data_IF_281360312526
#
_entry.id   IF_281360312526
#
_cell.length_a   1.000
_cell.length_b   1.000
_cell.length_c   1.000
_cell.angle_alpha   90.00
_cell.angle_beta   90.00
_cell.angle_gamma   90.00
#
_symmetry.space_group_name_H-M   'P 1'
#
loop_
_entity.id
_entity.type
_entity.pdbx_description
1 polymer ?
#
# COMPACT_ATOMS: atom_id res chain seq x y z
N UNK A 1 -4.41 -22.32 -2.02
CA UNK A 1 -3.71 -21.09 -2.49
C UNK A 1 -2.36 -20.48 -2.51
N UNK A 2 -1.38 -20.48 -3.95
CA UNK A 2 -0.25 -19.87 -3.85
C UNK A 2 -0.12 -18.53 -3.66
N UNK A 3 0.95 -18.18 -2.71
CA UNK A 3 1.05 -16.81 -1.91
C UNK A 3 2.15 -16.81 -1.59
N UNK A 4 2.84 -15.64 -1.32
CA UNK A 4 4.07 -15.40 -0.92
C UNK A 4 4.24 -14.91 0.51
N UNK A 5 5.31 -15.92 0.93
CA UNK A 5 5.90 -15.70 2.29
C UNK A 5 7.18 -15.23 2.82
N UNK A 6 6.84 -14.25 3.97
CA UNK A 6 8.32 -13.78 4.02
C UNK A 6 7.96 -13.78 5.89
N UNK A 7 9.04 -13.09 6.01
CA UNK A 7 9.13 -12.47 7.53
C UNK A 7 8.88 -10.93 7.92
N UNK A 8 8.64 -10.52 8.72
CA UNK A 8 7.88 -8.81 8.82
C UNK A 8 9.39 -8.41 8.68
N UNK A 9 10.41 -8.73 9.26
CA UNK A 9 11.64 -8.10 9.62
C UNK A 9 12.47 -7.57 8.21
N UNK A 10 12.12 -8.69 6.86
CA UNK A 10 12.44 -8.62 5.56
C UNK A 10 11.52 -7.51 4.94
N UNK A 11 10.22 -7.13 5.10
CA UNK A 11 9.20 -6.27 4.78
C UNK A 11 9.14 -4.94 5.23
N UNK A 12 9.57 -4.65 6.24
CA UNK A 12 9.51 -3.88 6.67
C UNK A 12 10.75 -2.19 6.65
N UNK A 13 12.14 -2.83 6.06
CA UNK A 13 13.24 -1.96 5.64
C UNK A 13 12.33 -1.67 4.02
N UNK A 14 11.93 -2.53 3.33
CA UNK A 14 10.92 -2.29 2.20
C UNK A 14 9.76 -1.30 1.98
N UNK A 15 9.39 -1.32 3.06
CA UNK A 15 8.14 -0.25 3.19
C UNK A 15 8.79 1.08 3.92
N UNK A 16 9.52 1.28 4.62
CA UNK A 16 10.62 2.42 4.90
C UNK A 16 10.90 2.82 3.83
N UNK A 17 11.99 2.18 3.13
CA UNK A 17 12.80 2.24 1.56
C UNK A 17 11.61 3.32 0.74
N UNK A 18 10.58 2.52 0.58
CA UNK A 18 9.71 3.31 -0.38
C UNK A 18 8.76 4.04 0.36
N UNK A 19 8.38 4.47 1.55
CA UNK A 19 8.51 5.74 2.15
C UNK A 19 8.94 6.86 1.75
N UNK A 20 10.27 6.91 2.02
CA UNK A 20 11.59 8.07 1.82
C UNK A 20 11.29 8.45 0.42
N UNK A 21 11.17 7.27 -0.13
CA UNK A 21 11.46 7.94 -1.66
C UNK A 21 10.31 8.49 -2.39
N UNK A 22 8.71 8.21 -1.65
CA UNK A 22 7.67 8.64 -2.04
C UNK A 22 8.23 10.59 -1.62
N UNK A 23 8.36 10.82 0.08
CA UNK A 23 8.99 11.89 0.59
C UNK A 23 9.81 13.06 -0.93
N UNK A 24 10.84 12.26 -1.29
CA UNK A 24 11.81 13.15 -1.65
C UNK A 24 10.99 13.12 -3.00
N UNK A 25 9.72 12.49 -3.68
CA UNK A 25 9.16 12.31 -4.99
C UNK A 25 8.01 13.76 -4.67
N UNK A 26 7.58 13.87 -3.62
CA UNK A 26 6.67 15.27 -3.20
C UNK A 26 7.42 16.49 -2.43
N UNK A 27 7.89 16.07 -2.02
CA UNK A 27 9.41 17.31 -1.25
C UNK A 27 9.30 18.52 -2.78
N UNK A 28 10.05 17.73 -3.74
CA UNK A 28 9.99 19.24 -4.63
C UNK A 28 8.53 19.69 -5.38
N UNK A 29 7.86 18.52 -5.25
CA UNK A 29 6.62 19.22 -5.53
C UNK A 29 5.96 20.34 -4.81
N UNK A 30 6.08 20.66 -3.62
CA UNK A 30 5.19 21.02 -2.37
C UNK A 30 5.36 22.43 -2.72
N UNK A 31 6.08 23.29 -3.32
CA UNK A 31 6.37 24.70 -4.09
C UNK A 31 6.08 25.08 -5.06
N UNK A 32 5.63 23.87 -6.02
CA UNK A 32 6.11 24.45 -7.49
C UNK A 32 4.88 23.77 -8.09
N UNK A 33 3.95 22.71 -7.45
CA UNK A 33 2.82 21.82 -7.52
C UNK A 33 1.82 22.30 -7.59
N UNK A 34 0.69 21.89 -8.20
CA UNK A 34 -1.07 21.72 -7.80
C UNK A 34 -1.03 20.64 -6.85
N UNK A 35 -2.27 21.04 -6.04
CA UNK A 35 -2.69 20.29 -5.46
C UNK A 35 -3.10 18.47 -5.86
N UNK A 36 -3.78 18.80 -7.11
CA UNK A 36 -4.30 17.81 -8.10
C UNK A 36 -3.03 17.04 -8.40
N UNK A 37 -1.31 17.96 -8.96
CA UNK A 37 -0.21 17.16 -9.24
C UNK A 37 0.40 15.82 -8.03
N UNK A 38 0.19 16.68 -6.67
CA UNK A 38 0.49 16.12 -5.58
C UNK A 38 -0.23 14.54 -5.47
N UNK A 39 -1.82 15.13 -5.15
CA UNK A 39 -2.50 13.72 -5.28
C UNK A 39 -2.48 12.67 -6.37
N UNK A 40 -1.92 13.11 -7.39
CA UNK A 40 -1.77 11.89 -8.78
C UNK A 40 -0.44 11.07 -8.63
N UNK A 41 0.66 12.05 -7.91
CA UNK A 41 1.74 11.05 -7.54
C UNK A 41 1.47 9.98 -6.42
N UNK A 42 1.17 10.93 -4.93
CA UNK A 42 0.68 9.90 -3.99
C UNK A 42 0.22 8.65 -4.44
N UNK A 43 -1.26 8.76 -5.40
CA UNK A 43 -1.93 8.31 -5.53
C UNK A 43 -1.24 6.75 -6.62
N UNK A 44 -0.74 7.20 -7.42
CA UNK A 44 0.07 6.43 -8.23
C UNK A 44 0.98 5.36 -7.34
N UNK A 45 1.73 6.06 -6.13
CA UNK A 45 2.92 5.51 -5.35
C UNK A 45 2.04 4.42 -4.37
N UNK A 46 0.65 5.03 -3.84
CA UNK A 46 0.21 3.86 -3.01
C UNK A 46 -0.33 2.72 -3.49
N UNK A 47 -0.78 3.00 -5.42
CA UNK A 47 -0.85 1.72 -5.88
C UNK A 47 0.06 0.80 -6.44
N UNK A 48 1.04 0.84 -6.14
CA UNK A 48 2.50 0.35 -6.47
C UNK A 48 2.49 -1.10 -5.59
N UNK A 49 2.69 -1.98 -6.45
CA UNK A 49 2.41 -3.02 -5.92
C UNK A 49 4.20 -3.10 -5.63
N UNK A 50 4.41 -3.48 -4.07
CA UNK A 50 6.01 -3.54 -3.70
C UNK A 50 6.14 -5.16 -3.31
N UNK A 51 5.49 -6.02 -2.81
CA UNK A 51 5.48 -7.62 -2.20
C UNK A 51 4.22 -7.89 -2.16
N UNK A 52 4.59 -9.71 -2.35
CA UNK A 52 3.61 -10.28 -2.55
C UNK A 52 2.27 -10.07 -3.32
N UNK A 53 2.31 -8.66 -4.83
CA UNK A 53 1.20 -8.12 -5.25
C UNK A 53 0.39 -7.37 -4.14
N UNK A 54 0.85 -7.00 -3.35
CA UNK A 54 0.19 -5.76 -2.29
C UNK A 54 0.74 -4.41 -2.63
N UNK A 55 -0.32 -4.06 -2.43
CA UNK A 55 -0.29 -2.46 -2.88
C UNK A 55 0.73 -1.95 -1.66
N UNK A 56 1.69 -0.74 -1.99
CA UNK A 56 2.57 0.06 -1.01
C UNK A 56 1.81 0.55 0.11
N UNK A 57 0.37 1.48 -0.38
CA UNK A 57 -0.61 1.91 1.17
C UNK A 57 -0.89 1.09 1.50
N UNK A 58 -0.93 -0.10 1.56
CA UNK A 58 -1.72 -1.06 2.27
C UNK A 58 -0.64 -1.57 3.52
N UNK A 59 0.55 -1.76 2.43
CA UNK A 59 1.82 -2.32 3.57
C UNK A 59 2.37 -1.12 4.87
N UNK A 60 2.15 0.37 3.94
CA UNK A 60 2.76 0.98 4.89
C UNK A 60 1.74 1.51 6.08
N UNK A 61 0.22 1.36 5.60
CA UNK A 61 -1.11 1.25 6.56
C UNK A 61 -0.35 -0.08 8.01
N UNK A 62 -0.09 -1.05 7.60
CA UNK A 62 -0.08 -2.08 7.99
C UNK A 62 1.33 -1.96 9.17
N UNK A 63 2.43 -1.49 8.22
CA UNK A 63 3.52 -1.05 9.42
C UNK A 63 2.86 0.08 10.40
N UNK A 64 2.36 1.18 9.96
CA UNK A 64 2.08 2.13 10.96
C UNK A 64 1.12 1.96 12.38
N UNK A 65 0.31 0.82 11.81
CA UNK A 65 -0.54 0.34 13.04
C UNK A 65 -0.03 -1.20 13.71
N UNK A 66 1.38 -1.38 13.44
CA UNK A 66 2.36 -2.16 14.33
C UNK A 66 1.93 -3.93 13.67
N UNK A 67 1.36 -4.42 12.70
CA UNK A 67 1.43 -5.60 12.02
C UNK A 67 2.47 -5.89 11.63
N UNK A 68 4.18 -5.25 11.53
CA UNK A 68 5.19 -5.73 11.42
C UNK A 68 6.02 -5.10 12.75
N UNK A 69 5.78 -5.22 13.44
CA UNK A 69 6.69 -4.30 14.64
C UNK A 69 7.27 -5.69 15.42
N UNK A 70 7.34 -6.91 15.24
CA UNK A 70 8.09 -8.02 15.80
C UNK A 70 8.72 -8.76 14.12
N UNK A 71 9.87 -8.40 13.94
CA UNK A 71 10.79 -8.83 13.06
C UNK A 71 11.19 -10.54 12.58
N UNK A 72 10.51 -11.18 13.65
CA UNK A 72 10.46 -12.47 13.58
C UNK A 72 8.96 -13.51 13.36
N UNK A 73 7.97 -12.39 12.56
CA UNK A 73 7.07 -12.96 12.54
C UNK A 73 6.57 -13.04 11.11
N UNK A 74 5.80 -14.37 11.08
CA UNK A 74 5.24 -14.74 9.74
C UNK A 74 4.32 -14.00 9.02
N UNK A 75 4.88 -13.49 7.79
CA UNK A 75 3.61 -12.77 6.73
C UNK A 75 3.41 -13.82 5.49
N UNK A 76 2.06 -13.50 5.29
CA UNK A 76 1.54 -13.80 3.96
C UNK A 76 0.69 -12.91 3.48
N UNK A 77 1.11 -13.30 2.02
CA UNK A 77 0.20 -12.78 0.74
C UNK A 77 -0.34 -13.86 -0.11
N UNK A 78 -2.04 -13.18 -0.12
CA UNK A 78 -3.06 -14.31 -1.02
C UNK A 78 -3.28 -13.21 -1.72
N UNK A 79 -4.11 -14.28 -2.84
CA UNK A 79 -5.13 -13.47 -3.70
C UNK A 79 -6.08 -14.39 -3.39
N UNK A 80 -7.11 -14.22 -3.13
CA UNK A 80 -8.50 -14.95 -2.91
C UNK A 80 -9.51 -14.31 -3.65
N UNK A 81 -10.47 -14.69 -4.22
CA UNK A 81 -11.95 -14.57 -5.05
C UNK A 81 -11.58 -12.30 -5.35
N UNK A 82 -10.29 -12.27 -6.57
CA UNK A 82 -9.97 -11.03 -6.89
C UNK A 82 -9.56 -9.89 -5.50
N UNK A 83 -9.75 -10.40 -4.38
CA UNK A 83 -9.09 -9.54 -3.20
C UNK A 83 -7.83 -9.86 -3.03
N UNK A 84 -6.84 -9.24 -2.65
CA UNK A 84 -5.38 -9.40 -2.28
C UNK A 84 -5.81 -9.75 -0.52
N UNK A 85 -5.08 -10.14 -0.39
CA UNK A 85 -4.98 -10.65 1.69
C UNK A 85 -3.62 -10.17 2.24
N UNK A 86 -2.61 -9.52 2.78
CA UNK A 86 -1.97 -9.51 3.73
C UNK A 86 -1.92 -10.12 5.56
N UNK A 87 -1.32 -11.13 5.37
CA UNK A 87 -1.62 -11.47 7.05
C UNK A 87 -0.54 -11.64 8.03
N UNK A 88 -0.28 -11.20 9.00
CA UNK A 88 0.72 -10.66 10.33
C UNK A 88 0.06 -11.98 11.30
N UNK A 89 0.99 -12.29 12.29
CA UNK A 89 0.02 -13.08 14.09
C UNK A 89 -0.93 -11.80 14.24
N UNK A 90 -0.38 -10.27 14.00
CA UNK A 90 -1.07 -9.50 15.01
C UNK A 90 -2.21 -9.29 13.79
N UNK A 91 -2.88 -9.86 12.89
CA UNK A 91 -3.72 -9.35 12.24
C UNK A 91 -4.25 -9.56 10.41
N UNK A 92 -4.91 -9.14 10.07
CA UNK A 92 -4.81 -9.06 8.84
C UNK A 92 -5.71 -8.32 7.80
N UNK A 93 -5.00 -7.99 6.55
CA UNK A 93 -5.75 -6.46 5.72
C UNK A 93 -5.98 -7.38 4.62
N UNK A 94 -6.94 -6.79 4.08
CA UNK A 94 -7.78 -7.22 2.58
C UNK A 94 -7.85 -5.80 1.64
N UNK A 95 -7.32 -6.50 0.52
CA UNK A 95 -7.53 -5.16 -0.49
C UNK A 95 -7.96 -5.71 -1.49
N UNK A 96 -8.84 -4.54 -1.82
CA UNK A 96 -9.91 -5.27 -3.21
C UNK A 96 -9.35 -4.00 -3.76
N UNK A 97 -8.85 -4.88 -5.42
CA UNK A 97 -8.02 -3.78 -6.35
C UNK A 97 -8.96 -3.41 -7.02
N UNK A 98 -8.95 -2.18 -6.40
CA UNK A 98 -10.19 -1.56 -7.50
C UNK A 98 -9.61 -0.97 -9.05
N UNK A 99 -10.51 -1.32 -9.78
CA UNK A 99 -10.89 -1.04 -11.43
C UNK A 99 -11.41 0.78 -10.46
N UNK A 100 -10.79 1.49 -10.62
CA UNK A 100 -11.25 3.09 -11.23
C UNK A 100 -12.30 3.81 -11.93
N UNK A 101 -13.52 3.05 -11.68
CA UNK A 101 -14.69 3.41 -11.94
C UNK A 101 -15.21 4.93 -11.42
N UNK A 102 -14.26 6.01 -11.60
CA UNK A 102 -15.27 6.96 -11.47
C UNK A 102 -16.68 7.13 -11.71
N UNK A 103 -17.50 6.69 -10.91
CA UNK A 103 -19.10 6.94 -11.08
C UNK A 103 -19.04 8.35 -11.04
N UNK A 104 -19.31 8.88 -12.28
CA UNK A 104 -19.63 10.66 -12.32
C UNK A 104 -21.15 10.47 -11.19
N UNK A 105 -20.80 11.20 -9.64
CA UNK A 105 -22.42 11.49 -9.41
C UNK A 105 -22.89 12.75 -10.30
N UNK A 106 -23.65 12.79 -10.63
CA UNK A 106 -24.59 14.10 -11.07
C UNK A 106 -25.91 14.40 -10.06
N UNK A 107 -25.51 15.55 -9.67
CA UNK A 107 -26.39 15.79 -8.87
C UNK A 107 -28.04 15.74 -9.92
N UNK A 108 -29.02 15.30 -9.82
CA UNK A 108 -30.07 15.69 -10.57
C UNK A 108 -31.01 16.72 -9.70
N UNK A 109 -31.39 18.04 -10.48
CA UNK A 109 -32.14 18.74 -9.78
C UNK A 109 -33.68 18.60 -10.15
#
# INVERSE_FOLDING_TARGET
>A
MPGEKGMAGDLLPIVKARLEKLKAQVEPLEMLASESTKDAVTEAAWNENIWGGIPFGALNVAAAVGMLAFPGARVNAATCQGWKRFVTPSGQVFIRPQKAVRTLLSVVK
#
